data_IF_456502734708
#
_entry.id   IF_456502734708
#
_cell.length_a   1.000
_cell.length_b   1.000
_cell.length_c   1.000
_cell.angle_alpha   90.00
_cell.angle_beta   90.00
_cell.angle_gamma   90.00
#
_symmetry.space_group_name_H-M   'P 1'
#
loop_
_entity.id
_entity.type
_entity.pdbx_description
1 polymer ?
#
# COMPACT_ATOMS: atom_id res chain seq x y z
N UNK A 1 -22.28 0.11 2.76
CA UNK A 1 -21.37 0.64 1.92
C UNK A 1 -20.33 -0.81 1.01
N UNK A 2 -20.04 -1.27 0.06
CA UNK A 2 -19.66 -2.34 -0.47
C UNK A 2 -18.37 -1.65 -0.25
N UNK A 3 -17.06 -2.21 0.05
CA UNK A 3 -15.92 -1.80 0.26
C UNK A 3 -15.49 -2.89 -1.61
N UNK A 4 -15.08 -1.88 -2.55
CA UNK A 4 -14.73 -2.54 -3.29
C UNK A 4 -13.25 -3.00 -3.16
N UNK A 5 -13.51 -4.72 -3.60
CA UNK A 5 -12.38 -5.36 -3.39
C UNK A 5 -11.21 -5.47 -4.75
N UNK A 6 -10.23 -4.86 -4.73
CA UNK A 6 -9.39 -4.07 -5.48
C UNK A 6 -8.73 -5.81 -5.04
N UNK A 7 -8.52 -6.68 -6.19
CA UNK A 7 -7.36 -8.15 -6.23
C UNK A 7 -6.05 -6.93 -6.63
N UNK A 8 -5.64 -6.82 -5.76
CA UNK A 8 -4.45 -5.60 -5.82
C UNK A 8 -3.20 -6.67 -6.55
N UNK A 9 -3.16 -6.53 -7.47
CA UNK A 9 -1.95 -7.52 -8.29
C UNK A 9 -0.26 -6.86 -7.72
N UNK A 10 0.23 -7.31 -6.90
CA UNK A 10 1.49 -6.95 -6.18
C UNK A 10 1.90 -6.48 -7.60
N UNK A 11 2.04 -7.30 -8.53
CA UNK A 11 3.11 -7.67 -10.37
C UNK A 11 2.76 -5.92 -10.71
N UNK A 12 1.76 -5.36 -10.53
CA UNK A 12 1.30 -4.23 -11.13
C UNK A 12 2.27 -2.47 -10.59
N UNK A 13 2.08 -2.53 -9.52
CA UNK A 13 2.97 -1.91 -8.51
C UNK A 13 3.83 -2.21 -8.13
N UNK A 14 5.02 -1.90 -9.23
CA UNK A 14 6.27 -1.85 -8.87
C UNK A 14 6.88 -0.77 -8.89
N UNK A 15 6.29 0.90 -9.30
CA UNK A 15 7.24 1.95 -9.17
C UNK A 15 6.29 2.91 -8.19
N UNK A 16 6.95 4.32 -7.55
CA UNK A 16 6.23 4.60 -6.89
C UNK A 16 5.60 5.81 -7.18
N UNK A 17 5.55 6.28 -8.56
CA UNK A 17 5.14 6.29 -9.62
C UNK A 17 3.40 6.06 -9.85
N UNK A 18 3.65 4.66 -10.08
CA UNK A 18 2.40 3.47 -10.27
C UNK A 18 1.43 3.75 -9.01
N UNK A 19 2.34 3.58 -7.94
CA UNK A 19 1.40 3.55 -6.35
C UNK A 19 0.52 4.95 -6.20
N UNK A 20 1.25 6.74 -6.73
CA UNK A 20 1.18 7.58 -6.83
C UNK A 20 -0.23 7.53 -7.79
N UNK A 21 -0.48 7.18 -8.96
CA UNK A 21 -1.56 7.48 -10.12
C UNK A 21 -2.73 6.06 -9.40
N UNK A 22 -2.14 4.80 -8.77
CA UNK A 22 -3.39 4.29 -8.21
C UNK A 22 -4.02 4.98 -7.16
N UNK A 23 -3.40 5.77 -6.40
CA UNK A 23 -3.83 6.68 -5.09
C UNK A 23 -4.60 7.66 -5.40
N UNK A 24 -4.57 8.49 -6.55
CA UNK A 24 -5.28 9.25 -7.06
C UNK A 24 -6.50 8.39 -8.47
N UNK A 25 -6.34 7.94 -8.76
CA UNK A 25 -7.27 7.48 -9.10
C UNK A 25 -8.54 6.53 -8.73
N UNK A 26 -8.11 5.85 -7.49
CA UNK A 26 -8.97 5.37 -6.48
C UNK A 26 -9.66 6.23 -4.85
N UNK A 27 -10.40 6.41 -4.89
CA UNK A 27 -11.26 6.92 -3.91
C UNK A 27 -11.54 6.30 -2.14
N UNK A 28 -11.46 4.44 -2.53
CA UNK A 28 -11.75 3.82 -1.53
C UNK A 28 -11.08 2.59 -1.55
N UNK A 29 -9.60 2.28 -1.40
CA UNK A 29 -8.79 1.65 -1.12
C UNK A 29 -9.13 0.34 0.19
N UNK A 30 -9.55 -0.12 0.32
CA UNK A 30 -9.54 -1.36 1.30
C UNK A 30 -8.74 -2.81 0.72
N UNK A 31 -7.17 -2.27 1.23
CA UNK A 31 -6.43 -3.50 1.17
C UNK A 31 -7.02 -4.62 1.97
N UNK A 32 -7.46 -6.16 1.81
CA UNK A 32 -7.46 -7.14 2.57
C UNK A 32 -6.59 -8.00 2.50
N UNK A 33 -5.44 -7.67 3.45
CA UNK A 33 -4.56 -8.40 3.54
C UNK A 33 -4.78 -9.34 4.97
N UNK A 34 -4.68 -10.46 4.75
CA UNK A 34 -4.94 -10.95 6.68
C UNK A 34 -4.30 -10.96 7.43
N UNK A 35 -4.19 -10.43 8.94
CA UNK A 35 -3.73 -10.20 9.76
C UNK A 35 -2.29 -10.68 10.31
N UNK A 36 -2.47 -11.65 9.97
CA UNK A 36 -0.79 -12.78 9.59
C UNK A 36 -0.02 -12.59 9.13
N UNK A 37 -0.87 -11.79 7.60
CA UNK A 37 0.22 -11.56 6.54
C UNK A 37 0.52 -9.78 7.05
N UNK A 38 0.33 -8.99 7.70
CA UNK A 38 0.39 -7.66 7.71
C UNK A 38 1.94 -7.24 7.70
N UNK A 39 2.56 -7.47 8.67
CA UNK A 39 4.17 -7.58 8.54
C UNK A 39 4.90 -7.82 7.60
N UNK A 40 4.51 -8.83 6.99
CA UNK A 40 5.29 -9.91 5.81
C UNK A 40 5.25 -8.83 4.83
N UNK A 41 3.58 -8.21 4.49
CA UNK A 41 2.93 -7.75 3.17
C UNK A 41 4.24 -6.31 3.45
N UNK A 42 3.82 -5.18 4.89
CA UNK A 42 4.59 -4.30 5.18
C UNK A 42 6.22 -4.72 4.35
N UNK A 43 6.55 -5.87 4.98
CA UNK A 43 8.24 -5.99 4.83
C UNK A 43 8.39 -5.64 3.22
N UNK A 44 7.85 -6.59 2.40
CA UNK A 44 8.12 -6.99 1.00
C UNK A 44 8.06 -5.87 0.24
N UNK A 45 6.62 -4.74 0.63
CA UNK A 45 6.40 -3.31 -0.05
C UNK A 45 7.60 -2.49 -0.17
N UNK A 46 8.14 -2.38 1.24
CA UNK A 46 8.87 -1.25 1.93
C UNK A 46 10.64 -1.87 1.01
N UNK A 47 10.95 -3.28 0.75
CA UNK A 47 11.99 -3.69 0.28
C UNK A 47 11.96 -3.45 -1.36
N UNK A 48 10.69 -3.41 -2.02
CA UNK A 48 9.99 -3.33 -3.12
C UNK A 48 10.36 -2.24 -3.69
N UNK A 49 10.29 -1.17 -3.34
CA UNK A 49 10.21 0.63 -3.04
C UNK A 49 11.53 0.85 -2.89
N UNK A 50 12.25 -0.11 -2.32
CA UNK A 50 13.85 0.45 -1.15
C UNK A 50 13.67 1.67 -0.76
N UNK A 51 12.81 1.77 0.32
CA UNK A 51 11.80 2.70 0.87
C UNK A 51 13.47 3.37 1.38
N UNK A 52 14.59 2.94 2.27
CA UNK A 52 15.56 3.71 2.85
C UNK A 52 16.11 4.45 1.97
N UNK A 53 15.86 4.36 0.64
CA UNK A 53 16.93 5.15 -0.20
C UNK A 53 15.73 6.28 -0.73
N UNK A 54 14.12 6.11 -1.10
CA UNK A 54 13.45 6.86 -1.26
C UNK A 54 13.60 8.56 -0.78
N UNK A 55 13.07 9.54 -1.41
CA UNK A 55 12.62 10.82 -1.14
C UNK A 55 11.67 11.04 -0.39
N UNK A 56 11.51 11.98 0.68
CA UNK A 56 10.84 11.84 1.55
C UNK A 56 9.31 12.41 1.11
N UNK A 57 9.18 12.89 -0.26
CA UNK A 57 8.28 13.15 -0.93
C UNK A 57 7.60 11.33 -1.18
N UNK A 58 8.51 10.58 -2.00
CA UNK A 58 7.98 8.99 -2.62
C UNK A 58 7.92 8.37 -1.01
N UNK A 59 8.27 8.86 -0.02
CA UNK A 59 8.27 7.67 1.25
C UNK A 59 6.49 8.45 1.71
N UNK A 60 6.63 9.28 1.62
CA UNK A 60 5.05 9.82 1.84
C UNK A 60 3.81 8.93 1.14
N UNK A 61 4.42 8.85 -0.28
CA UNK A 61 2.95 8.52 -1.34
C UNK A 61 3.29 6.62 -0.64
N UNK A 62 4.13 5.85 -0.92
CA UNK A 62 4.54 4.47 0.22
C UNK A 62 3.66 4.36 1.35
N UNK A 63 3.85 4.89 2.20
CA UNK A 63 3.42 5.16 3.74
C UNK A 63 1.66 5.91 3.37
N UNK A 64 0.85 6.22 2.83
CA UNK A 64 -0.60 6.49 2.19
C UNK A 64 -0.85 5.06 1.76
N UNK A 65 -0.23 4.52 0.75
CA UNK A 65 -0.69 2.99 0.74
C UNK A 65 -0.93 2.15 1.55
N UNK A 66 -0.09 2.16 2.39
CA UNK A 66 0.59 1.20 3.69
C UNK A 66 -0.86 1.40 5.29
N UNK A 67 -1.39 2.65 5.14
CA UNK A 67 -1.89 3.29 6.01
C UNK A 67 -3.54 2.36 6.39
N UNK A 68 -4.33 1.77 5.00
CA UNK A 68 -5.35 1.01 5.29
C UNK A 68 -5.13 -0.50 6.50
N UNK A 69 -4.00 -0.61 5.61
CA UNK A 69 -3.24 -1.90 6.36
C UNK A 69 -3.17 -1.67 8.10
N UNK A 70 -2.42 -0.47 8.49
CA UNK A 70 -2.20 -0.36 9.56
C UNK A 70 -3.62 -0.47 10.72
N UNK A 71 -4.57 0.63 10.05
CA UNK A 71 -5.88 0.92 11.04
C UNK A 71 -6.48 -0.46 11.29
N UNK A 72 -6.55 -1.46 10.36
CA UNK A 72 -7.03 -2.67 10.26
C UNK A 72 -6.60 -3.06 12.37
N UNK A 73 -6.05 -2.65 12.59
CA UNK A 73 -5.55 -3.11 13.89
C UNK A 73 -5.48 -2.65 14.92
N UNK A 74 -6.34 -1.44 14.79
CA UNK A 74 -6.77 -0.91 16.13
C UNK A 74 -7.72 -0.98 16.63
N UNK A 75 -8.25 -2.63 17.01
CA UNK A 75 -9.38 -2.61 18.16
C UNK A 75 -8.80 -3.12 18.99
#
# INVERSE_FOLDING_TARGET
MRGMVIDMDEAKLQTVAQVKAFLEGTHDIALKVPKVEHYGFIERVLKRFGYTRLSQCDKGVVLRYLIPIFNINSN
#
